data_IF_482889082412
#
_entry.id   IF_482889082412
#
_cell.length_a   1.000
_cell.length_b   1.000
_cell.length_c   1.000
_cell.angle_alpha   90.00
_cell.angle_beta   90.00
_cell.angle_gamma   90.00
#
_symmetry.space_group_name_H-M   'P 1'
#
loop_
_entity.id
_entity.type
_entity.pdbx_description
1 polymer ?
#
# COMPACT_ATOMS: atom_id res chain seq x y z
N UNK A 1 4.63 -8.02 21.40
CA UNK A 1 3.56 -7.79 20.67
C UNK A 1 3.14 -9.40 20.09
N UNK A 2 1.74 -9.29 20.14
CA UNK A 2 1.31 -10.54 19.78
C UNK A 2 0.54 -10.65 18.61
N UNK A 3 0.73 -11.50 17.39
CA UNK A 3 -0.04 -10.98 16.28
C UNK A 3 -0.98 -13.02 16.08
N UNK A 4 -1.61 -12.67 15.84
CA UNK A 4 -2.19 -13.63 15.06
C UNK A 4 -2.24 -14.07 13.40
N UNK A 5 -1.45 -15.49 13.19
CA UNK A 5 -1.79 -15.62 11.77
C UNK A 5 -2.86 -15.70 11.04
N UNK A 6 -3.33 -15.08 9.73
CA UNK A 6 -4.59 -15.57 9.70
C UNK A 6 -4.58 -14.71 7.95
N UNK A 7 -5.52 -15.50 6.82
CA UNK A 7 -5.29 -15.00 5.83
C UNK A 7 -6.61 -14.47 5.46
N UNK A 8 -6.74 -13.62 4.06
CA UNK A 8 -7.39 -12.47 4.05
C UNK A 8 -7.79 -12.75 2.48
N UNK A 9 -8.97 -13.33 2.64
CA UNK A 9 -9.34 -12.86 0.99
C UNK A 9 -9.31 -10.96 0.13
N UNK A 10 -8.27 -10.69 -0.36
CA UNK A 10 -8.19 -9.91 -1.30
C UNK A 10 -9.51 -9.21 -1.93
N UNK A 11 -10.20 -10.25 -3.01
CA UNK A 11 -11.24 -10.22 -4.20
C UNK A 11 -12.18 -8.91 -3.87
N UNK A 12 -12.68 -8.38 -2.42
CA UNK A 12 -13.57 -7.84 -1.64
C UNK A 12 -12.54 -6.30 -1.46
N UNK A 13 -11.54 -5.93 -1.15
CA UNK A 13 -10.48 -4.60 -0.86
C UNK A 13 -9.86 -4.16 -1.52
N UNK A 14 -10.32 -3.08 -1.34
CA UNK A 14 -9.78 -1.74 -2.00
C UNK A 14 -7.76 -1.07 -1.19
N UNK A 15 -6.85 -1.24 -2.03
CA UNK A 15 -6.05 -0.73 -1.78
C UNK A 15 -4.95 0.22 -2.39
N UNK A 16 -4.46 1.23 -1.29
CA UNK A 16 -3.94 2.53 -1.57
C UNK A 16 -2.52 2.04 -1.48
N UNK A 17 -1.72 2.87 -2.57
CA UNK A 17 -0.07 2.51 -2.55
C UNK A 17 0.70 3.85 -2.61
N UNK A 18 0.97 4.26 -1.45
CA UNK A 18 1.55 5.19 -1.24
C UNK A 18 3.33 5.69 -1.70
N UNK A 19 3.80 6.19 -2.96
CA UNK A 19 5.04 6.09 -3.46
C UNK A 19 5.03 5.01 -4.89
N UNK A 20 6.03 5.31 -5.65
CA UNK A 20 6.24 4.36 -7.07
C UNK A 20 7.60 3.99 -7.34
N UNK A 21 8.27 3.34 -6.45
CA UNK A 21 9.67 3.08 -6.59
C UNK A 21 9.34 1.20 -6.31
N UNK A 22 10.37 0.84 -5.61
CA UNK A 22 11.03 -0.20 -5.89
C UNK A 22 9.78 -1.35 -4.35
N UNK A 23 9.88 -0.62 -3.91
CA UNK A 23 8.90 -1.24 -2.43
C UNK A 23 7.52 -1.01 -3.06
N UNK A 24 6.94 0.07 -3.70
CA UNK A 24 5.42 0.18 -4.01
C UNK A 24 5.30 -0.89 -5.42
N UNK A 25 6.47 -1.19 -5.80
CA UNK A 25 5.94 -2.30 -7.12
C UNK A 25 6.09 -3.74 -6.50
N UNK A 26 6.56 -3.82 -5.22
CA UNK A 26 6.66 -5.14 -4.70
C UNK A 26 5.50 -5.58 -4.12
N UNK A 27 5.21 -4.72 -3.30
CA UNK A 27 3.34 -4.21 -3.15
C UNK A 27 2.29 -4.50 -3.85
N UNK A 28 2.59 -3.87 -4.89
CA UNK A 28 1.45 -3.76 -6.16
C UNK A 28 1.26 -4.69 -6.85
N UNK A 29 2.39 -6.32 -6.70
CA UNK A 29 2.51 -7.15 -7.73
C UNK A 29 1.31 -7.82 -6.69
N UNK A 30 1.97 -8.36 -5.37
CA UNK A 30 1.46 -8.87 -4.81
C UNK A 30 -0.07 -8.68 -4.37
N UNK A 31 -0.36 -7.93 -4.64
CA UNK A 31 -1.80 -7.13 -4.69
C UNK A 31 -2.57 -7.36 -5.90
N UNK A 32 -2.01 -7.66 -6.82
CA UNK A 32 -2.68 -7.94 -8.24
C UNK A 32 -2.45 -9.42 -8.37
N UNK A 33 -1.58 -10.28 -7.87
CA UNK A 33 -1.27 -12.10 -7.08
C UNK A 33 -2.29 -12.32 -6.61
N UNK A 34 -2.88 -11.89 -5.79
CA UNK A 34 -3.91 -12.19 -4.70
C UNK A 34 -5.00 -11.38 -5.07
N UNK A 35 -5.52 -11.12 -6.37
CA UNK A 35 -6.79 -10.29 -7.10
C UNK A 35 -7.18 -9.49 -6.11
N UNK A 36 -6.90 -8.15 -5.15
CA UNK A 36 -7.12 -6.88 -4.69
C UNK A 36 -8.19 -6.43 -5.70
N UNK A 37 -9.30 -6.06 -5.39
CA UNK A 37 -11.05 -5.66 -6.31
C UNK A 37 -10.24 -4.28 -6.76
N UNK A 38 -9.17 -3.41 -5.93
CA UNK A 38 -8.87 -2.49 -6.19
C UNK A 38 -7.70 -1.84 -5.92
N UNK A 39 -6.95 -1.09 -6.67
CA UNK A 39 -5.25 -0.72 -6.60
C UNK A 39 -4.99 0.69 -6.96
N UNK A 40 -4.80 1.84 -6.03
CA UNK A 40 -4.65 2.73 -6.57
C UNK A 40 -3.20 2.85 -5.94
N UNK A 41 -2.41 3.63 -6.85
CA UNK A 41 -0.57 3.92 -6.26
C UNK A 41 -0.73 5.37 -6.64
N UNK A 42 -0.51 6.16 -5.12
CA UNK A 42 -0.61 7.48 -5.55
C UNK A 42 1.51 7.84 -5.24
N UNK A 43 1.49 8.32 -6.85
CA UNK A 43 2.99 8.90 -6.67
C UNK A 43 3.20 9.82 -7.75
N UNK A 44 4.12 10.99 -7.53
CA UNK A 44 4.56 12.12 -8.84
C UNK A 44 5.01 11.33 -9.96
N UNK A 45 5.79 10.32 -9.61
CA UNK A 45 6.61 8.82 -10.52
C UNK A 45 6.15 7.57 -10.03
N UNK A 46 6.74 6.99 -11.26
CA UNK A 46 6.82 5.18 -10.75
C UNK A 46 7.86 4.56 -12.14
N UNK A 47 8.16 3.53 -11.37
CA UNK A 47 9.17 3.07 -11.71
C UNK A 47 8.83 2.48 -12.94
N UNK A 48 9.81 1.60 -14.00
CA UNK A 48 9.74 1.03 -15.48
C UNK A 48 8.47 0.24 -15.16
N UNK A 49 8.59 -0.52 -14.48
CA UNK A 49 7.73 -1.95 -14.31
C UNK A 49 6.41 -1.32 -13.41
N UNK A 50 6.25 -0.53 -12.85
CA UNK A 50 4.90 0.13 -12.26
C UNK A 50 4.23 1.01 -13.59
N UNK A 51 4.91 1.41 -14.10
CA UNK A 51 4.64 2.16 -15.47
C UNK A 51 3.93 1.46 -16.56
N UNK A 52 4.92 0.18 -16.65
CA UNK A 52 4.23 -1.29 -17.36
C UNK A 52 2.87 -1.87 -17.25
N UNK A 53 2.87 -2.06 -15.80
CA UNK A 53 1.07 -2.25 -15.01
C UNK A 53 0.48 -1.58 -15.45
N UNK A 54 0.54 0.26 -15.30
CA UNK A 54 -0.40 0.82 -15.24
C UNK A 54 -1.48 0.98 -16.70
N UNK A 55 -0.02 0.73 -17.86
CA UNK A 55 -0.48 1.23 -19.09
C UNK A 55 -1.25 -0.49 -19.48
N UNK A 56 -0.79 -1.86 -18.92
CA UNK A 56 -1.58 -2.27 -19.03
C UNK A 56 -3.27 -2.36 -18.16
N UNK A 57 -3.34 -1.62 -17.50
CA UNK A 57 -4.90 -1.50 -17.14
C UNK A 57 -4.59 -2.14 -15.62
N UNK A 58 -3.60 -2.32 -15.18
CA UNK A 58 -4.27 -3.16 -13.91
C UNK A 58 -4.25 -2.68 -12.52
N UNK A 59 -4.13 -1.23 -12.61
CA UNK A 59 -4.27 -0.41 -11.10
C UNK A 59 -4.22 0.76 -11.43
N UNK A 60 -5.20 1.66 -10.77
CA UNK A 60 -5.04 3.41 -10.87
C UNK A 60 -4.18 4.06 -10.42
N UNK A 61 -3.33 4.88 -11.47
CA UNK A 61 -2.38 5.79 -10.78
C UNK A 61 -3.15 7.01 -10.87
N UNK A 62 -2.51 7.85 -9.76
CA UNK A 62 -3.04 8.85 -8.74
C UNK A 62 -1.43 10.04 -9.12
N UNK A 63 -1.44 10.79 -10.19
CA UNK A 63 -0.03 11.55 -10.53
C UNK A 63 0.37 12.01 -9.60
N UNK A 64 0.43 12.85 -9.00
CA UNK A 64 0.86 13.30 -7.43
C UNK A 64 1.53 12.81 -6.26
N UNK A 65 2.25 13.89 -5.60
CA UNK A 65 2.40 13.51 -4.33
C UNK A 65 1.63 13.49 -3.36
N UNK A 66 1.42 12.92 -2.20
CA UNK A 66 0.53 12.71 -1.45
C UNK A 66 0.96 13.81 -0.36
N UNK A 67 0.06 14.30 0.92
CA UNK A 67 0.47 15.17 1.68
C UNK A 67 0.14 14.47 2.88
N UNK A 68 0.58 15.30 4.08
CA UNK A 68 0.59 14.95 5.84
C UNK A 68 -0.78 15.07 5.81
N UNK A 69 -2.02 15.96 5.36
CA UNK A 69 -3.25 16.01 5.61
C UNK A 69 -3.91 14.83 5.26
N UNK A 70 -3.81 14.06 4.16
CA UNK A 70 -4.66 13.02 3.21
C UNK A 70 -4.98 11.76 4.18
N UNK A 71 -6.36 11.56 4.17
CA UNK A 71 -7.17 10.85 4.72
C UNK A 71 -7.62 9.03 2.92
N UNK A 72 -7.16 8.30 2.93
CA UNK A 72 -7.31 7.52 2.36
C UNK A 72 -8.40 6.64 2.80
N UNK A 73 -9.02 6.63 1.74
CA UNK A 73 -10.47 5.75 2.13
C UNK A 73 -10.23 4.69 1.55
N UNK A 74 -9.22 3.44 1.85
CA UNK A 74 -9.22 2.06 1.61
C UNK A 74 -9.54 1.24 2.55
N UNK A 75 -9.45 0.15 2.37
CA UNK A 75 -9.46 -1.05 3.39
C UNK A 75 -7.73 -1.67 4.12
N UNK A 76 -7.07 -1.71 2.69
CA UNK A 76 -5.54 -1.22 3.38
C UNK A 76 -4.89 -0.38 2.89
N UNK A 77 -3.64 -0.18 3.59
CA UNK A 77 -2.57 1.32 3.03
C UNK A 77 -1.14 1.06 3.25
N UNK A 78 -0.33 1.01 2.15
CA UNK A 78 0.33 0.84 1.99
C UNK A 78 1.70 1.97 2.06
N UNK A 79 2.28 2.54 3.02
CA UNK A 79 3.23 3.87 3.38
C UNK A 79 4.71 3.41 2.53
N UNK A 80 4.87 3.35 1.36
CA UNK A 80 6.17 3.05 0.44
C UNK A 80 6.88 3.97 0.30
N UNK A 81 7.20 4.67 0.94
CA UNK A 81 8.19 6.46 0.59
C UNK A 81 9.09 6.39 1.46
N UNK A 82 10.03 7.28 1.09
CA UNK A 82 11.70 7.29 2.34
C UNK A 82 11.04 8.74 3.05
N UNK A 83 9.75 9.17 3.44
CA UNK A 83 9.20 10.53 4.08
C UNK A 83 8.91 9.90 5.68
N UNK A 84 9.27 9.81 7.06
CA UNK A 84 8.75 9.57 7.78
C UNK A 84 7.86 10.35 8.69
N UNK A 85 7.72 11.63 8.17
CA UNK A 85 7.05 12.90 8.82
C UNK A 85 5.86 12.62 8.30
N UNK A 86 6.06 12.18 6.63
CA UNK A 86 4.30 12.11 6.10
C UNK A 86 3.78 10.85 6.79
N UNK A 87 4.90 9.45 6.16
CA UNK A 87 4.06 8.19 7.00
C UNK A 87 3.23 8.75 8.42
N UNK A 88 3.63 9.28 9.48
CA UNK A 88 3.23 9.54 11.33
C UNK A 88 2.24 10.88 11.14
N UNK A 89 2.25 11.32 9.56
CA UNK A 89 0.84 12.63 9.71
C UNK A 89 0.25 11.34 9.46
N UNK A 90 0.01 10.58 8.00
CA UNK A 90 -1.10 9.91 7.67
C UNK A 90 -1.08 8.91 8.86
N UNK A 91 -0.67 8.49 9.63
CA UNK A 91 -1.07 7.08 11.02
C UNK A 91 -2.09 7.92 11.50
N UNK A 92 -1.91 9.48 11.72
CA UNK A 92 -2.88 10.14 12.75
C UNK A 92 -4.29 10.35 12.07
N UNK A 93 -4.35 9.99 10.75
CA UNK A 93 -5.72 10.40 9.96
C UNK A 93 -6.44 9.58 9.35
N UNK A 94 -5.74 8.03 9.95
CA UNK A 94 -5.48 6.95 9.43
C UNK A 94 -7.62 6.51 9.45
N UNK A 95 -8.54 6.11 9.00
CA UNK A 95 -9.79 5.52 8.86
C UNK A 95 -9.70 4.64 10.21
N UNK A 96 -10.70 4.43 10.84
CA UNK A 96 -11.20 3.77 11.93
C UNK A 96 -10.85 2.09 11.34
N UNK A 97 -10.36 1.26 12.04
CA UNK A 97 -10.12 0.10 11.40
C UNK A 97 -9.22 -0.59 10.30
N UNK A 98 -8.89 0.78 9.05
CA UNK A 98 -7.91 0.74 8.38
C UNK A 98 -6.67 -0.32 8.55
N UNK A 99 -5.93 -1.04 7.73
CA UNK A 99 -4.93 -1.84 7.75
C UNK A 99 -3.80 -1.18 7.37
N UNK A 100 -2.70 -0.98 7.82
CA UNK A 100 -1.85 -0.20 7.43
C UNK A 100 -0.62 -0.58 7.50
N UNK A 101 -0.20 -0.72 6.35
CA UNK A 101 1.33 -1.48 6.09
C UNK A 101 2.26 -0.54 5.91
N UNK A 102 3.96 -0.66 6.76
CA UNK A 102 4.85 0.37 6.64
C UNK A 102 5.73 -0.45 5.93
N UNK A 103 6.54 0.28 5.63
CA UNK A 103 7.39 -0.77 4.34
C UNK A 103 8.92 -0.30 5.32
N UNK A 104 9.21 0.52 5.87
CA UNK A 104 10.17 0.74 6.65
C UNK A 104 10.80 0.71 8.41
N UNK A 105 9.46 0.12 8.74
CA UNK A 105 9.01 -0.25 10.27
C UNK A 105 7.94 -1.43 10.37
N UNK A 106 7.71 -2.54 10.15
CA UNK A 106 7.65 -3.70 10.52
C UNK A 106 7.07 -3.68 12.12
N UNK A 107 7.57 -2.88 13.27
CA UNK A 107 7.20 -2.66 14.29
C UNK A 107 6.14 -1.69 14.81
N UNK A 108 6.05 -0.86 13.59
CA UNK A 108 4.67 0.64 13.90
C UNK A 108 3.60 -0.06 13.09
N UNK A 109 3.34 -1.27 12.43
CA UNK A 109 2.02 -1.42 11.14
C UNK A 109 1.28 -1.77 12.51
N UNK A 110 -0.21 -2.17 11.87
CA UNK A 110 -0.81 -2.82 12.23
C UNK A 110 -1.50 -4.32 11.61
N UNK A 111 -0.35 -4.21 10.69
CA UNK A 111 -0.50 -5.63 9.59
C UNK A 111 0.60 -5.74 9.14
N UNK A 112 1.21 -7.45 9.22
CA UNK A 112 2.11 -7.80 8.87
C UNK A 112 1.85 -8.67 7.77
N UNK A 113 3.00 -8.77 6.37
CA UNK A 113 2.98 -9.42 5.38
C UNK A 113 3.82 -10.85 5.62
N UNK A 114 3.64 -11.73 6.61
CA UNK A 114 4.11 -12.99 6.20
C UNK A 114 4.56 -13.64 4.72
N UNK A 115 5.83 -13.53 4.46
CA UNK A 115 6.28 -14.10 2.98
C UNK A 115 5.83 -15.70 3.42
N UNK A 116 4.79 -15.75 2.50
CA UNK A 116 4.14 -17.20 2.21
C UNK A 116 5.73 -17.70 1.68
N UNK A 117 5.75 -19.44 2.61
CA UNK A 117 6.86 -20.25 2.14
C UNK A 117 6.33 -21.31 1.00
N UNK A 118 5.89 -20.83 0.06
CA UNK A 118 6.51 -21.31 -1.38
C UNK A 118 7.49 -20.54 -2.51
#
# INVERSE_FOLDING_TARGET
>A
MSALPFMIEMSEMSCAVVGGGDVACRRVKLLLEAEAAEVAVIAPTLNEELLGLERAGRFRWDCRSAVASEVFLSDKLFLCTNQPELHEAIKKNKAPRQLVYFADDAGEGNFWEIKSLY
#
